data_IF_677676128775
#
_entry.id   IF_677676128775
#
_cell.length_a   1.000
_cell.length_b   1.000
_cell.length_c   1.000
_cell.angle_alpha   90.00
_cell.angle_beta   90.00
_cell.angle_gamma   90.00
#
_symmetry.space_group_name_H-M   'P 1'
#
loop_
_entity.id
_entity.type
_entity.pdbx_description
1 polymer ?
#
# COMPACT_ATOMS: atom_id res chain seq x y z
N UNK A 1 -18.74 -17.09 -0.24
CA UNK A 1 -17.81 -17.18 0.83
C UNK A 1 -18.29 -15.42 2.07
N UNK A 2 -18.53 -15.65 3.63
CA UNK A 2 -18.20 -14.26 3.86
C UNK A 2 -17.03 -13.84 3.89
N UNK A 3 -16.51 -12.45 2.63
CA UNK A 3 -15.39 -11.70 3.10
C UNK A 3 -15.00 -11.22 4.40
N UNK A 4 -13.92 -11.62 5.28
CA UNK A 4 -13.14 -11.61 6.02
C UNK A 4 -12.41 -10.15 6.23
N UNK A 5 -12.92 -9.54 6.89
CA UNK A 5 -12.00 -8.46 6.83
C UNK A 5 -10.35 -8.49 7.77
N UNK A 6 -9.51 -8.41 6.97
CA UNK A 6 -7.99 -8.37 7.34
C UNK A 6 -7.25 -7.36 7.91
N UNK A 7 -7.62 -6.09 7.45
CA UNK A 7 -7.12 -4.61 8.04
C UNK A 7 -8.36 -3.95 7.91
N UNK A 8 -8.62 -2.95 9.20
CA UNK A 8 -9.55 -2.24 9.75
C UNK A 8 -8.79 -0.97 10.19
N UNK A 9 -9.48 0.31 9.88
CA UNK A 9 -9.27 1.60 9.92
C UNK A 9 -10.32 2.34 10.85
N UNK A 10 -10.31 2.65 11.88
CA UNK A 10 -11.64 3.42 13.02
C UNK A 10 -11.03 4.97 13.37
N UNK A 11 -11.83 5.80 12.56
CA UNK A 11 -11.52 7.42 12.93
C UNK A 11 -10.37 7.11 13.48
N UNK A 12 -9.33 6.99 12.48
CA UNK A 12 -7.81 7.19 12.06
C UNK A 12 -7.47 8.71 12.10
N UNK A 13 -6.88 9.31 13.08
CA UNK A 13 -6.29 10.95 12.82
C UNK A 13 -5.01 10.73 12.91
N UNK A 14 -4.27 11.97 12.18
CA UNK A 14 -2.75 11.98 12.50
C UNK A 14 -2.33 13.56 12.08
N UNK A 15 -1.94 14.34 13.09
CA UNK A 15 -1.48 15.41 12.84
C UNK A 15 0.26 15.57 13.56
N UNK A 16 0.86 15.80 12.97
CA UNK A 16 2.45 16.45 13.05
C UNK A 16 2.63 17.77 13.27
N UNK A 17 2.99 17.53 14.29
CA UNK A 17 3.48 18.97 15.21
C UNK A 17 3.65 18.72 17.08
N UNK A 18 4.25 19.23 17.84
CA UNK A 18 4.76 19.49 18.98
C UNK A 18 3.12 19.00 19.81
N UNK A 19 2.93 18.18 20.80
CA UNK A 19 1.75 17.99 21.50
C UNK A 19 0.34 18.39 20.23
N UNK A 20 0.65 17.12 19.81
CA UNK A 20 -0.41 16.59 18.63
C UNK A 20 -1.98 16.34 18.85
N UNK A 21 -2.34 15.76 20.36
CA UNK A 21 -3.56 15.35 20.94
C UNK A 21 -3.99 17.05 21.38
N UNK A 22 -3.40 18.13 21.84
CA UNK A 22 -3.97 19.14 22.20
C UNK A 22 -4.40 20.08 21.01
N UNK A 23 -4.19 19.71 19.57
CA UNK A 23 -5.31 20.21 18.63
C UNK A 23 -6.25 19.35 18.41
N UNK A 24 -6.39 17.93 18.54
CA UNK A 24 -7.37 16.84 17.77
C UNK A 24 -8.41 17.65 18.15
N UNK A 25 -9.08 18.45 19.41
CA UNK A 25 -10.48 18.73 19.08
C UNK A 25 -10.77 19.71 18.24
N UNK A 26 -9.92 20.66 18.12
CA UNK A 26 -9.93 21.40 16.83
C UNK A 26 -10.51 21.03 15.61
N UNK A 27 -9.34 19.74 15.18
CA UNK A 27 -9.71 19.11 13.83
C UNK A 27 -11.29 18.44 14.02
N UNK A 28 -11.26 18.07 15.10
CA UNK A 28 -12.49 17.27 15.25
C UNK A 28 -14.17 17.77 14.67
N UNK A 29 -13.56 19.18 15.65
CA UNK A 29 -14.64 20.23 15.24
C UNK A 29 -14.73 20.71 14.00
N UNK A 30 -13.62 20.58 13.04
CA UNK A 30 -13.96 20.40 11.36
C UNK A 30 -12.67 21.95 11.14
N UNK A 31 -12.17 21.85 11.93
CA UNK A 31 -10.48 22.89 11.64
C UNK A 31 -10.22 22.32 10.18
N UNK A 32 -9.51 22.95 9.26
CA UNK A 32 -9.51 22.44 8.15
C UNK A 32 -7.75 22.88 8.31
N UNK A 33 -6.92 21.86 7.01
CA UNK A 33 -5.68 21.64 7.02
C UNK A 33 -4.83 22.96 6.97
N UNK A 34 -5.44 24.22 6.17
CA UNK A 34 -5.07 25.38 6.15
C UNK A 34 -4.80 26.31 7.49
N UNK A 35 -6.10 26.10 7.71
CA UNK A 35 -6.59 26.76 9.31
C UNK A 35 -5.39 25.94 10.40
N UNK A 36 -5.16 25.33 10.68
CA UNK A 36 -4.35 24.29 11.32
C UNK A 36 -3.01 24.68 10.99
N UNK A 37 -2.49 24.80 10.02
CA UNK A 37 -1.11 25.02 9.82
C UNK A 37 -0.66 26.51 10.12
N UNK A 38 -1.60 28.01 10.00
CA UNK A 38 -1.52 28.91 10.46
C UNK A 38 -1.71 29.06 11.71
N UNK A 39 -2.81 29.14 12.36
CA UNK A 39 -2.66 29.13 13.54
C UNK A 39 -2.35 28.12 14.65
N UNK A 40 -1.98 26.90 14.47
CA UNK A 40 -1.71 26.18 15.41
C UNK A 40 -0.29 25.57 15.09
N UNK A 41 0.56 25.71 13.77
CA UNK A 41 1.34 25.59 13.43
C UNK A 41 1.83 23.51 13.25
N UNK A 42 0.64 23.07 13.62
CA UNK A 42 0.42 21.79 12.89
C UNK A 42 0.00 21.70 11.51
N UNK A 43 0.62 20.62 11.02
CA UNK A 43 -0.02 19.59 9.81
C UNK A 43 -0.83 18.46 9.68
N UNK A 44 -2.06 18.54 9.37
CA UNK A 44 -2.96 17.57 9.03
C UNK A 44 -2.48 16.84 8.11
N UNK A 45 -1.91 15.37 8.25
CA UNK A 45 -1.67 13.96 7.59
C UNK A 45 -2.98 13.50 7.24
N UNK A 46 -3.91 13.28 8.35
CA UNK A 46 -4.67 12.50 8.24
C UNK A 46 -6.20 12.32 8.98
N UNK A 47 -7.49 12.72 8.37
CA UNK A 47 -8.44 13.10 9.06
C UNK A 47 -9.69 11.92 9.34
N UNK A 48 -10.25 11.58 10.32
CA UNK A 48 -11.27 10.53 10.48
C UNK A 48 -11.47 9.19 9.42
N UNK A 49 -9.78 8.40 9.20
CA UNK A 49 -9.75 7.30 8.45
C UNK A 49 -10.87 6.35 8.83
N UNK A 50 -12.00 5.53 8.14
CA UNK A 50 -12.58 4.75 8.59
C UNK A 50 -12.38 4.25 6.86
N UNK A 51 -11.82 2.59 6.94
CA UNK A 51 -11.79 1.97 5.76
C UNK A 51 -11.31 0.26 6.80
N UNK A 52 -11.84 -0.37 5.49
CA UNK A 52 -12.02 -1.99 5.95
C UNK A 52 -11.34 -2.48 4.42
N UNK A 53 -10.32 -3.48 5.00
CA UNK A 53 -9.91 -3.82 3.55
C UNK A 53 -10.00 -5.71 3.72
N UNK A 54 -9.99 -6.23 2.94
CA UNK A 54 -10.68 -7.78 2.88
C UNK A 54 -9.40 -8.46 2.83
N UNK A 55 -9.59 -9.63 3.37
CA UNK A 55 -8.36 -10.63 3.21
C UNK A 55 -8.42 -11.51 1.70
N UNK A 56 -7.44 -11.47 1.57
CA UNK A 56 -7.30 -11.64 -0.26
C UNK A 56 -7.53 -11.11 -1.39
N UNK A 57 -7.71 -9.52 -1.26
CA UNK A 57 -7.81 -8.42 -2.09
C UNK A 57 -6.74 -7.42 -2.10
N UNK A 58 -7.10 -6.96 -3.58
CA UNK A 58 -5.96 -5.50 -3.52
C UNK A 58 -6.92 -4.56 -3.44
N UNK A 59 -6.41 -3.63 -2.07
CA UNK A 59 -7.01 -2.07 -2.21
C UNK A 59 -6.05 -1.17 -2.21
N UNK A 60 -6.86 -0.31 -3.19
CA UNK A 60 -5.84 0.63 -3.48
C UNK A 60 -6.27 2.20 -2.64
N UNK A 61 -5.65 2.85 -2.31
CA UNK A 61 -4.94 4.01 -1.63
C UNK A 61 -4.89 5.09 -2.66
N UNK A 62 -5.53 6.08 -3.44
CA UNK A 62 -5.10 6.77 -4.40
C UNK A 62 -5.29 8.33 -4.18
N UNK A 63 -4.87 9.59 -4.49
CA UNK A 63 -4.85 10.49 -4.17
C UNK A 63 -4.13 11.56 -4.71
N UNK A 64 -4.03 13.08 -4.88
CA UNK A 64 -2.80 13.59 -5.10
C UNK A 64 -1.80 14.08 -4.41
N UNK A 65 -0.83 14.51 -4.94
CA UNK A 65 0.49 14.54 -3.79
C UNK A 65 0.09 15.33 -2.62
N UNK A 66 0.28 14.93 -1.28
CA UNK A 66 0.27 15.37 0.01
C UNK A 66 -0.95 15.30 0.25
N UNK A 67 -2.18 14.29 -0.50
CA UNK A 67 -3.13 13.84 0.35
C UNK A 67 -3.33 12.66 1.35
N UNK A 68 -2.28 12.27 1.84
CA UNK A 68 -1.93 11.16 2.94
C UNK A 68 -1.78 10.11 2.63
N UNK A 69 -1.98 9.45 1.64
CA UNK A 69 -1.40 7.95 1.23
C UNK A 69 -0.18 7.26 1.65
N UNK A 70 1.02 7.53 1.73
CA UNK A 70 2.15 7.23 2.40
C UNK A 70 1.81 6.90 3.68
N UNK A 71 1.31 8.90 4.55
CA UNK A 71 0.98 8.74 6.01
C UNK A 71 0.35 7.62 6.09
N UNK A 72 -0.75 7.28 5.45
CA UNK A 72 -1.80 6.08 6.13
C UNK A 72 -1.32 4.23 5.70
N UNK A 73 -0.44 4.13 4.81
CA UNK A 73 0.25 2.87 4.31
C UNK A 73 1.38 2.97 5.87
N UNK A 74 2.31 3.72 6.32
CA UNK A 74 2.75 3.74 7.79
C UNK A 74 2.14 3.84 8.77
N UNK A 75 0.99 3.51 8.98
CA UNK A 75 0.43 3.44 10.13
C UNK A 75 0.21 2.05 10.51
N UNK A 76 -0.33 1.27 9.14
CA UNK A 76 -0.35 -0.13 9.00
C UNK A 76 0.25 -0.90 9.89
N UNK A 77 1.45 -0.45 9.61
CA UNK A 77 2.93 -1.03 10.24
C UNK A 77 3.47 -0.77 11.67
N UNK A 78 2.74 0.50 11.63
CA UNK A 78 2.96 1.29 13.35
C UNK A 78 4.34 2.12 12.80
N UNK A 79 5.04 2.20 11.24
CA UNK A 79 5.78 3.34 11.04
C UNK A 79 5.70 4.41 11.65
N UNK A 80 4.46 4.92 11.91
CA UNK A 80 3.90 6.38 12.43
C UNK A 80 2.86 6.17 13.04
N UNK A 81 2.86 6.29 14.43
CA UNK A 81 1.55 6.59 15.40
C UNK A 81 0.65 7.48 14.94
N UNK A 82 -0.30 7.07 14.96
CA UNK A 82 -1.81 8.26 15.03
C UNK A 82 -1.99 8.65 16.05
N UNK A 83 -2.25 10.01 16.11
CA UNK A 83 -2.77 10.82 16.71
C UNK A 83 -4.13 10.35 17.57
N UNK A 84 -5.15 9.67 16.97
CA UNK A 84 -6.18 9.28 17.47
C UNK A 84 -6.62 8.19 16.88
N UNK A 85 -7.38 7.43 16.94
CA UNK A 85 -8.10 6.29 16.66
C UNK A 85 -7.66 4.60 16.63
N UNK A 86 -7.93 3.72 15.66
CA UNK A 86 -7.96 2.42 15.63
C UNK A 86 -7.25 1.50 14.40
N UNK A 87 -6.46 0.71 14.66
CA UNK A 87 -5.88 0.42 13.55
C UNK A 87 -5.89 -1.37 14.12
N UNK A 88 -6.78 -2.18 13.23
CA UNK A 88 -6.93 -3.68 13.68
C UNK A 88 -6.40 -4.20 12.53
N UNK A 89 -5.78 -5.49 12.73
CA UNK A 89 -5.18 -6.47 11.95
C UNK A 89 -5.41 -7.97 12.26
N UNK A 90 -5.77 -8.26 11.42
CA UNK A 90 -6.68 -9.86 12.06
C UNK A 90 -7.59 -9.66 13.66
N UNK A 91 -8.52 -8.64 13.74
CA UNK A 91 -9.02 -8.09 14.70
C UNK A 91 -7.97 -7.16 16.08
N UNK A 92 -7.12 -8.00 15.85
CA UNK A 92 -6.33 -7.30 17.04
C UNK A 92 -5.53 -5.69 16.77
N UNK A 93 -5.99 -5.22 17.70
CA UNK A 93 -5.41 -3.93 17.62
C UNK A 93 -4.01 -3.32 17.72
N UNK A 94 -3.13 -2.80 16.79
CA UNK A 94 -2.01 -2.49 16.50
C UNK A 94 -1.46 -1.63 17.81
N UNK A 95 -2.14 -0.62 17.73
CA UNK A 95 -1.53 0.13 19.17
C UNK A 95 -1.58 -0.38 20.45
N UNK A 96 -2.46 -1.54 20.61
CA UNK A 96 -2.24 -2.51 21.98
C UNK A 96 -0.85 -3.10 22.01
N UNK A 97 -0.09 -3.62 21.18
CA UNK A 97 0.66 -4.53 21.26
C UNK A 97 2.33 -3.78 21.64
N UNK A 98 2.50 -5.07 22.30
CA UNK A 98 4.39 -4.13 22.97
C UNK A 98 5.12 -4.09 21.90
N UNK A 99 6.52 -4.11 22.13
CA UNK A 99 7.29 -3.23 21.32
C UNK A 99 7.80 -5.07 20.52
N UNK A 100 7.36 -5.72 21.50
CA UNK A 100 8.01 -7.25 20.76
C UNK A 100 6.68 -7.88 20.18
N UNK A 101 5.66 -7.89 20.69
CA UNK A 101 4.31 -8.55 19.66
C UNK A 101 4.56 -7.36 18.19
N UNK A 102 4.94 -5.97 18.50
CA UNK A 102 4.93 -5.09 16.91
C UNK A 102 5.98 -5.56 16.36
N UNK A 103 7.02 -6.41 16.59
CA UNK A 103 8.28 -6.91 15.79
C UNK A 103 7.83 -8.00 15.18
N UNK A 104 7.30 -8.95 16.21
CA UNK A 104 7.16 -9.92 15.61
C UNK A 104 5.52 -10.22 14.58
N UNK A 105 4.48 -8.65 14.65
CA UNK A 105 3.52 -8.04 13.54
C UNK A 105 4.22 -8.44 12.54
N UNK A 106 5.25 -7.32 12.66
CA UNK A 106 6.04 -6.64 11.39
C UNK A 106 6.66 -8.36 10.59
N UNK A 107 6.93 -8.80 11.24
CA UNK A 107 8.51 -9.93 10.77
C UNK A 107 7.08 -11.21 10.15
N UNK A 108 6.45 -11.17 10.76
CA UNK A 108 5.36 -12.79 9.98
C UNK A 108 4.12 -12.16 9.19
N UNK A 109 3.40 -11.22 9.97
CA UNK A 109 2.15 -10.55 8.92
C UNK A 109 2.46 -9.52 7.46
N UNK A 110 3.22 -8.60 7.55
CA UNK A 110 3.71 -7.81 7.05
C UNK A 110 4.64 -7.63 6.11
N UNK A 111 4.78 -7.63 5.19
CA UNK A 111 5.77 -7.21 4.05
C UNK A 111 5.41 -5.72 3.21
N UNK A 112 6.77 -5.04 2.87
CA UNK A 112 6.48 -3.84 2.17
C UNK A 112 7.71 -3.52 1.18
N UNK A 113 7.24 -2.98 0.20
CA UNK A 113 7.45 -2.49 -0.96
C UNK A 113 7.71 -0.96 -1.08
N UNK A 114 8.73 -0.35 -1.13
CA UNK A 114 8.93 1.05 -1.08
C UNK A 114 9.06 1.55 -2.63
N UNK A 115 9.09 3.06 -2.37
CA UNK A 115 8.97 3.54 -3.77
C UNK A 115 10.86 3.97 -4.41
N UNK A 116 11.42 4.02 -3.74
CA UNK A 116 13.01 4.00 -3.79
C UNK A 116 12.95 2.43 -3.75
N UNK A 117 13.27 1.25 -3.37
CA UNK A 117 13.08 -0.21 -3.60
C UNK A 117 13.69 -0.51 -2.17
N UNK A 118 14.35 0.33 -1.37
CA UNK A 118 15.13 -0.04 0.04
C UNK A 118 15.72 -1.15 -0.26
N UNK A 119 16.83 -1.15 -1.15
CA UNK A 119 17.82 -2.38 -1.55
C UNK A 119 19.09 -2.12 -0.47
N UNK A 120 19.51 -2.96 0.00
CA UNK A 120 20.87 -2.68 0.58
C UNK A 120 22.09 -2.29 -0.03
N UNK A 121 22.57 -1.51 -0.62
CA UNK A 121 23.57 -1.43 -1.85
C UNK A 121 24.92 -1.95 -1.61
N UNK A 122 25.40 -2.87 0.21
CA UNK A 122 26.43 -3.44 0.03
C UNK A 122 26.11 -4.90 0.05
N UNK A 123 24.84 -5.27 -0.09
CA UNK A 123 24.15 -7.26 -0.21
C UNK A 123 23.47 -7.04 -1.41
N UNK A 124 24.27 -8.37 -2.17
CA UNK A 124 24.14 -8.99 -3.41
C UNK A 124 22.21 -9.20 -3.85
N UNK A 125 21.88 -9.01 -4.65
CA UNK A 125 20.38 -9.06 -5.22
C UNK A 125 19.78 -10.39 -4.34
N UNK A 126 20.34 -12.07 -4.67
CA UNK A 126 20.25 -13.07 -3.33
C UNK A 126 20.07 -12.39 -1.60
N UNK A 127 20.85 -11.60 -1.32
CA UNK A 127 20.81 -11.15 -0.06
C UNK A 127 20.13 -10.16 0.40
N UNK A 128 19.46 -9.44 -0.51
CA UNK A 128 18.34 -8.50 -0.75
C UNK A 128 17.14 -9.34 -0.55
N UNK A 129 17.17 -10.25 -1.30
CA UNK A 129 15.30 -11.03 -1.29
C UNK A 129 15.72 -11.84 -0.09
N UNK A 130 16.62 -12.58 0.35
CA UNK A 130 16.53 -13.56 1.54
C UNK A 130 16.45 -12.50 2.84
N UNK A 131 16.40 -11.14 2.99
CA UNK A 131 17.23 -10.70 4.01
C UNK A 131 15.48 -10.50 5.23
N UNK A 132 14.05 -11.04 4.66
CA UNK A 132 12.91 -11.63 5.52
C UNK A 132 13.02 -13.02 6.26
N UNK A 133 13.86 -13.57 5.92
CA UNK A 133 14.47 -15.20 6.45
C UNK A 133 15.32 -14.93 7.10
N UNK A 134 16.63 -14.04 6.77
CA UNK A 134 17.90 -13.75 8.26
C UNK A 134 17.39 -13.11 9.35
N UNK A 135 16.57 -12.38 8.92
CA UNK A 135 16.32 -11.58 10.41
C UNK A 135 15.22 -12.34 11.28
N UNK A 136 14.16 -13.51 10.36
CA UNK A 136 13.55 -14.60 11.39
C UNK A 136 14.45 -15.51 11.95
N UNK A 137 16.05 -15.48 11.67
CA UNK A 137 16.80 -16.59 11.62
C UNK A 137 16.82 -17.98 11.32
N UNK A 138 16.31 -17.75 9.88
CA UNK A 138 16.27 -19.57 9.16
C UNK A 138 17.77 -19.42 8.93
N UNK A 139 17.98 -20.80 8.66
CA UNK A 139 19.07 -21.75 8.20
C UNK A 139 19.45 -21.03 6.52
N UNK A 140 20.86 -20.67 6.54
CA UNK A 140 21.29 -19.79 5.62
C UNK A 140 20.93 -20.44 3.84
N UNK A 141 20.79 -22.11 3.65
CA UNK A 141 20.72 -22.99 2.91
C UNK A 141 19.20 -22.44 2.33
N UNK A 142 18.33 -22.76 3.56
CA UNK A 142 16.89 -22.38 2.85
C UNK A 142 16.58 -21.04 2.57
N UNK A 143 17.00 -19.97 3.25
CA UNK A 143 17.17 -18.34 3.34
C UNK A 143 17.45 -18.49 1.40
N UNK A 144 18.47 -18.93 1.43
CA UNK A 144 19.18 -18.88 -0.02
C UNK A 144 18.17 -19.52 -1.59
N UNK A 145 18.09 -20.67 -0.66
CA UNK A 145 16.79 -21.95 -2.04
C UNK A 145 15.76 -20.72 -2.31
N UNK A 146 15.02 -20.24 -0.85
CA UNK A 146 14.03 -19.82 -1.12
C UNK A 146 14.06 -18.58 -2.03
N UNK A 147 15.64 -17.87 -2.08
CA UNK A 147 15.23 -16.07 -2.27
C UNK A 147 15.30 -16.60 -3.65
N UNK A 148 16.08 -17.62 -3.97
CA UNK A 148 16.65 -17.98 -5.50
C UNK A 148 14.83 -18.28 -6.11
N UNK A 149 14.14 -19.01 -5.69
CA UNK A 149 13.07 -19.51 -6.47
C UNK A 149 11.96 -17.89 -6.47
N UNK A 150 11.96 -17.21 -5.89
CA UNK A 150 11.00 -15.86 -5.60
C UNK A 150 12.12 -15.16 -7.13
N UNK A 151 13.80 -14.93 -6.83
CA UNK A 151 14.34 -14.16 -7.81
C UNK A 151 13.91 -14.90 -9.27
N UNK A 152 14.04 -15.89 -9.36
CA UNK A 152 13.51 -16.72 -10.88
C UNK A 152 12.09 -16.24 -11.15
N UNK A 153 10.79 -16.52 -10.25
CA UNK A 153 9.65 -16.00 -10.82
C UNK A 153 9.97 -14.66 -10.81
N UNK A 154 10.32 -13.84 -10.40
CA UNK A 154 10.66 -12.15 -10.82
C UNK A 154 11.20 -11.90 -11.88
N UNK A 155 11.71 -13.04 -12.68
CA UNK A 155 12.62 -12.83 -14.15
C UNK A 155 13.78 -12.34 -13.61
N UNK A 156 14.72 -12.79 -12.63
CA UNK A 156 15.84 -12.16 -12.10
C UNK A 156 16.86 -13.78 -11.79
N UNK A 157 16.36 -14.79 -12.31
CA UNK A 157 17.12 -15.16 -12.35
C UNK A 157 18.96 -15.61 -13.33
N UNK A 158 19.70 -15.88 -12.38
CA UNK A 158 20.81 -15.11 -12.91
C UNK A 158 21.70 -14.12 -12.72
N UNK A 159 20.79 -13.12 -11.80
CA UNK A 159 21.61 -11.86 -11.18
C UNK A 159 21.69 -12.17 -9.95
N UNK A 160 21.88 -12.94 -9.10
CA UNK A 160 21.79 -13.80 -7.96
C UNK A 160 23.28 -13.07 -7.13
N UNK A 161 24.04 -12.89 -7.50
CA UNK A 161 25.61 -12.36 -7.00
C UNK A 161 25.87 -10.99 -7.79
N UNK A 162 24.78 -9.81 -8.33
CA UNK A 162 24.85 -8.52 -8.56
C UNK A 162 24.79 -7.80 -7.30
N UNK A 163 25.11 -6.73 -7.12
CA UNK A 163 24.58 -5.71 -6.36
C UNK A 163 23.52 -4.34 -7.25
N UNK A 164 22.75 -4.24 -6.28
CA UNK A 164 21.77 -3.37 -6.69
C UNK A 164 22.44 -2.08 -7.89
N UNK A 165 23.37 -1.39 -7.23
CA UNK A 165 23.88 -0.44 -8.67
C UNK A 165 24.15 -0.90 -9.82
N UNK A 166 23.98 -2.12 -9.63
CA UNK A 166 24.56 -2.94 -11.61
C UNK A 166 23.51 -3.40 -12.26
N UNK A 167 22.20 -3.10 -11.20
CA UNK A 167 20.52 -3.35 -11.72
C UNK A 167 20.21 -1.86 -12.60
N UNK A 168 19.23 -2.24 -13.38
CA UNK A 168 17.88 -0.89 -14.31
C UNK A 168 16.96 -0.74 -12.37
N UNK A 169 16.36 0.24 -12.89
CA UNK A 169 14.99 0.35 -11.67
C UNK A 169 14.26 -0.76 -11.80
N UNK A 170 13.37 -1.14 -13.00
CA UNK A 170 12.89 -2.31 -13.09
C UNK A 170 13.50 -3.55 -12.27
N UNK A 171 14.79 -4.28 -12.70
CA UNK A 171 14.69 -5.01 -11.70
C UNK A 171 15.52 -4.83 -10.52
N UNK A 172 15.63 -3.53 -9.82
CA UNK A 172 15.52 -3.33 -8.36
C UNK A 172 14.27 -3.17 -7.97
N UNK A 173 13.11 -2.70 -8.61
CA UNK A 173 12.01 -3.09 -7.88
C UNK A 173 11.52 -4.78 -8.06
N UNK A 174 11.92 -5.33 -8.97
CA UNK A 174 11.81 -7.11 -8.90
C UNK A 174 12.14 -7.47 -7.65
N UNK A 175 13.75 -7.17 -7.14
CA UNK A 175 14.40 -7.62 -6.20
C UNK A 175 13.02 -6.97 -4.98
N UNK A 176 13.20 -6.04 -4.60
CA UNK A 176 12.43 -5.51 -3.68
C UNK A 176 11.04 -6.42 -3.24
N UNK A 177 10.21 -6.81 -4.62
CA UNK A 177 9.03 -7.74 -4.72
C UNK A 177 9.38 -8.84 -4.28
N UNK A 178 10.52 -9.12 -4.62
CA UNK A 178 11.26 -10.74 -4.43
C UNK A 178 11.07 -10.91 -2.89
N UNK A 179 12.06 -9.67 -2.45
CA UNK A 179 11.80 -9.70 -0.78
C UNK A 179 10.88 -9.59 -0.16
N UNK A 180 9.67 -8.94 -0.56
CA UNK A 180 8.43 -8.90 0.25
C UNK A 180 7.75 -10.38 0.02
N UNK A 181 7.69 -10.69 -0.97
CA UNK A 181 7.11 -12.52 -1.22
C UNK A 181 8.07 -13.50 -0.57
N UNK A 182 9.50 -13.17 -0.25
CA UNK A 182 10.55 -14.44 0.64
C UNK A 182 9.85 -13.96 1.99
N UNK A 183 9.27 -13.20 2.33
CA UNK A 183 8.86 -12.90 4.12
C UNK A 183 7.49 -13.87 3.83
N UNK A 184 6.64 -14.47 3.58
CA UNK A 184 5.54 -15.18 3.29
C UNK A 184 4.58 -14.93 4.13
N UNK A 185 4.31 -13.13 3.85
CA UNK A 185 3.07 -12.44 5.14
C UNK A 185 2.17 -12.24 4.14
N UNK A 186 0.74 -12.81 4.96
CA UNK A 186 -0.06 -12.38 4.45
C UNK A 186 -0.75 -11.52 4.20
N UNK A 187 0.27 -9.87 4.15
CA UNK A 187 -0.50 -8.31 4.05
C UNK A 187 0.97 -8.09 3.11
N UNK A 188 1.05 -7.45 2.22
CA UNK A 188 1.47 -6.81 1.25
C UNK A 188 1.77 -5.31 1.27
N UNK A 189 2.25 -4.21 2.01
CA UNK A 189 2.36 -2.96 1.68
C UNK A 189 3.12 -2.26 0.57
N UNK A 190 2.50 -1.75 -0.28
CA UNK A 190 2.93 -1.27 -1.67
C UNK A 190 2.99 0.50 -1.25
N UNK A 191 3.94 1.19 -1.53
CA UNK A 191 4.31 2.92 -1.44
C UNK A 191 4.78 3.08 -2.75
N UNK A 192 3.56 3.48 -3.58
CA UNK A 192 4.04 3.69 -4.60
C UNK A 192 5.18 3.10 -5.89
N UNK A 193 5.13 1.49 -5.70
CA UNK A 193 6.19 1.12 -5.83
C UNK A 193 6.93 0.73 -7.71
N UNK A 194 5.53 1.59 -8.58
CA UNK A 194 5.73 1.26 -9.89
C UNK A 194 5.86 3.12 -10.40
N UNK A 195 5.46 3.54 -9.53
CA UNK A 195 6.37 5.25 -9.98
C UNK A 195 7.37 5.66 -10.42
N UNK A 196 8.51 4.88 -10.16
CA UNK A 196 9.63 5.55 -10.70
C UNK A 196 10.28 4.37 -12.14
N UNK A 197 9.48 3.54 -12.43
CA UNK A 197 9.35 2.75 -13.97
C UNK A 197 8.72 3.11 -14.65
N UNK A 198 9.52 2.98 -16.17
CA UNK A 198 8.80 3.37 -17.18
C UNK A 198 7.87 2.29 -17.91
N UNK A 199 6.95 3.27 -19.27
CA UNK A 199 5.55 2.55 -18.55
C UNK A 199 5.37 1.15 -19.61
N UNK A 200 6.85 0.44 -19.92
CA UNK A 200 6.41 -0.94 -20.12
C UNK A 200 7.13 -1.69 -19.21
N UNK A 201 7.92 -1.77 -18.78
CA UNK A 201 8.06 -2.16 -17.46
C UNK A 201 7.32 -2.23 -16.26
N UNK A 202 6.81 -1.14 -16.05
CA UNK A 202 5.20 -0.79 -15.11
C UNK A 202 3.98 -1.80 -15.80
N UNK A 203 3.81 -1.74 -16.68
CA UNK A 203 2.54 -2.85 -17.04
C UNK A 203 3.33 -4.19 -16.97
N UNK A 204 4.75 -4.86 -17.22
CA UNK A 204 4.32 -5.73 -16.90
C UNK A 204 4.87 -6.60 -15.47
N UNK A 205 4.81 -5.52 -14.81
CA UNK A 205 5.31 -5.51 -13.13
C UNK A 205 3.46 -5.17 -12.65
N UNK A 206 2.69 -5.04 -13.41
CA UNK A 206 1.12 -4.89 -12.83
C UNK A 206 0.51 -6.50 -13.06
N UNK A 207 0.50 -7.12 -14.43
CA UNK A 207 0.67 -8.26 -14.89
C UNK A 207 1.29 -9.06 -13.73
N UNK A 208 2.47 -8.77 -13.53
CA UNK A 208 3.21 -9.88 -12.44
C UNK A 208 2.58 -9.73 -10.98
N UNK A 209 2.11 -9.02 -10.75
CA UNK A 209 1.42 -8.42 -9.22
C UNK A 209 -0.09 -9.31 -9.34
N UNK A 210 -1.00 -8.96 -10.59
CA UNK A 210 -2.34 -9.68 -10.07
C UNK A 210 -2.07 -11.31 -10.54
N UNK A 211 -0.77 -11.75 -11.88
CA UNK A 211 -0.97 -12.78 -11.39
C UNK A 211 -0.50 -13.90 -10.19
N UNK A 212 0.72 -13.19 -9.24
CA UNK A 212 0.92 -13.56 -8.22
C UNK A 212 -0.32 -13.77 -7.11
N UNK A 213 -1.41 -12.11 -7.08
CA UNK A 213 -2.56 -12.25 -6.20
C UNK A 213 -3.36 -13.36 -6.10
N UNK A 214 -3.58 -14.02 -7.92
CA UNK A 214 -4.42 -15.25 -7.77
C UNK A 214 -4.08 -16.11 -7.03
N UNK A 215 -2.56 -16.64 -7.45
CA UNK A 215 -1.92 -17.50 -6.98
C UNK A 215 -1.91 -17.45 -5.10
N UNK A 216 -1.31 -16.86 -4.77
CA UNK A 216 -0.72 -16.22 -3.63
C UNK A 216 -2.21 -16.24 -2.21
N UNK A 217 -3.22 -15.47 -3.26
CA UNK A 217 -4.83 -14.72 -2.70
C UNK A 217 -3.93 -13.74 -1.30
N UNK A 218 -3.05 -13.24 -1.44
CA UNK A 218 -2.11 -12.12 -0.57
C UNK A 218 -2.97 -11.21 -0.17
N UNK A 219 -3.27 -9.89 0.66
CA UNK A 219 -4.26 -8.89 0.98
C UNK A 219 -3.05 -8.16 0.35
N UNK A 220 -3.07 -7.09 -0.04
CA UNK A 220 -2.36 -6.14 -0.83
C UNK A 220 -2.97 -5.01 -0.90
N UNK A 221 -2.70 -3.95 0.05
CA UNK A 221 -2.45 -2.45 -0.03
C UNK A 221 -1.60 -1.35 -0.91
N UNK A 222 -1.85 -1.46 -1.56
CA UNK A 222 -1.25 -0.73 -2.40
C UNK A 222 -1.65 0.96 -2.87
N UNK A 223 -0.39 2.01 -2.47
CA UNK A 223 -0.64 3.53 -2.82
C UNK A 223 -0.22 3.44 -4.60
N UNK A 224 -0.86 4.49 -4.71
CA UNK A 224 -0.77 5.19 -6.26
C UNK A 224 -1.60 6.71 -6.40
N UNK A 225 -0.55 7.23 -7.38
CA UNK A 225 -1.12 8.40 -7.48
C UNK A 225 -1.83 8.81 -9.12
N UNK A 226 -1.79 7.59 -9.85
CA UNK A 226 -1.97 6.77 -10.95
C UNK A 226 -3.31 6.14 -10.73
N UNK A 227 -4.38 6.91 -11.89
CA UNK A 227 -6.07 6.29 -12.04
C UNK A 227 -5.70 4.79 -12.62
N UNK A 228 -5.37 4.94 -14.30
CA UNK A 228 -5.38 3.64 -14.62
C UNK A 228 -4.88 2.84 -13.85
N UNK A 229 -3.61 2.49 -13.07
CA UNK A 229 -3.06 1.88 -12.15
C UNK A 229 -3.97 0.96 -11.47
N UNK A 230 -4.31 2.00 -10.59
CA UNK A 230 -5.67 2.10 -9.86
C UNK A 230 -6.69 1.42 -9.77
N UNK A 231 -7.44 1.72 -11.41
CA UNK A 231 -8.58 0.70 -12.06
C UNK A 231 -8.14 -0.47 -12.33
N UNK A 232 -6.47 -0.66 -12.97
CA UNK A 232 -6.43 -2.47 -13.41
C UNK A 232 -5.97 -3.02 -12.24
N UNK A 233 -5.71 -2.97 -11.24
CA UNK A 233 -5.40 -3.16 -10.04
C UNK A 233 -6.41 -3.33 -8.83
N UNK A 234 -6.94 -2.91 -8.38
CA UNK A 234 -7.82 -2.71 -7.40
C UNK A 234 -9.16 -3.48 -7.49
N UNK A 235 -9.50 -4.47 -6.18
CA UNK A 235 -10.68 -5.20 -5.89
C UNK A 235 -11.73 -3.52 -5.27
N UNK A 236 -10.87 -2.83 -4.36
CA UNK A 236 -11.25 -1.90 -3.65
C UNK A 236 -11.11 -0.64 -3.97
N UNK A 237 -11.13 0.35 -4.07
CA UNK A 237 -10.67 1.55 -4.69
C UNK A 237 -10.76 2.54 -3.06
N UNK A 238 -9.58 3.43 -2.46
CA UNK A 238 -10.39 4.30 -1.54
C UNK A 238 -9.53 5.42 -2.08
N UNK A 239 -10.07 6.87 -2.13
CA UNK A 239 -9.80 8.18 -2.71
C UNK A 239 -9.67 9.03 -1.62
N UNK A 240 -8.17 9.60 -1.31
CA UNK A 240 -7.82 10.26 -0.43
C UNK A 240 -8.00 11.73 -0.97
N UNK A 241 -8.31 13.12 -0.53
CA UNK A 241 -7.91 14.23 -0.61
C UNK A 241 -8.03 15.28 0.88
N UNK A 242 -6.61 15.82 1.21
CA UNK A 242 -6.95 16.81 2.11
C UNK A 242 -6.66 15.72 3.32
N UNK A 243 -6.07 14.73 3.51
CA UNK A 243 -5.82 13.38 4.44
C UNK A 243 -7.53 12.69 4.84
N UNK A 244 -8.31 12.96 4.55
CA UNK A 244 -9.85 12.39 4.33
C UNK A 244 -10.44 11.28 3.16
N UNK A 245 -11.08 10.44 3.49
CA UNK A 245 -11.61 9.76 2.49
C UNK A 245 -12.97 10.65 1.73
N UNK A 246 -12.75 10.72 0.42
CA UNK A 246 -13.79 11.32 -0.36
C UNK A 246 -14.74 10.38 -0.86
N UNK A 247 -14.71 9.36 -1.52
CA UNK A 247 -14.86 7.92 -1.92
C UNK A 247 -14.54 6.87 -1.68
N UNK A 248 -14.94 5.43 -1.55
CA UNK A 248 -14.36 4.17 -1.45
C UNK A 248 -15.69 3.16 -1.50
N UNK A 249 -14.95 2.38 -2.43
CA UNK A 249 -16.15 1.15 -3.19
C UNK A 249 -15.12 0.46 -4.36
N UNK A 250 -16.13 0.04 -5.15
CA UNK A 250 -15.57 -0.95 -6.11
C UNK A 250 -15.15 -0.18 -7.00
N UNK A 251 -14.46 -0.16 -8.16
CA UNK A 251 -13.38 0.92 -9.10
C UNK A 251 -14.71 1.55 -10.20
N UNK A 252 -15.38 0.58 -10.82
CA UNK A 252 -16.44 0.67 -11.92
C UNK A 252 -17.44 1.48 -11.33
N UNK A 253 -18.13 1.44 -9.75
CA UNK A 253 -19.13 1.87 -9.15
C UNK A 253 -18.45 3.26 -8.87
N UNK A 254 -17.46 3.30 -8.58
CA UNK A 254 -16.76 5.13 -8.19
C UNK A 254 -17.02 5.73 -9.75
N UNK A 255 -16.33 4.89 -11.25
CA UNK A 255 -16.24 5.47 -12.06
C UNK A 255 -18.12 6.16 -12.53
N UNK A 256 -18.63 5.21 -12.31
CA UNK A 256 -20.26 5.32 -12.94
C UNK A 256 -20.92 6.29 -11.89
N UNK A 257 -20.74 6.66 -10.88
CA UNK A 257 -21.38 7.54 -9.86
C UNK A 257 -20.16 8.24 -8.77
N UNK A 258 -19.80 8.81 -9.46
CA UNK A 258 -18.59 9.85 -8.98
C UNK A 258 -19.85 10.63 -7.73
N UNK A 259 -19.08 11.32 -6.32
CA UNK A 259 -19.89 11.77 -5.34
C UNK A 259 -19.31 12.96 -5.16
N UNK A 260 -18.51 13.62 -5.81
CA UNK A 260 -17.36 14.41 -5.36
C UNK A 260 -17.07 14.84 -6.69
N UNK A 261 -16.81 16.62 -6.87
CA UNK A 261 -16.24 17.62 -8.21
C UNK A 261 -14.81 16.80 -8.30
N UNK A 262 -14.08 16.71 -7.27
CA UNK A 262 -12.66 16.17 -7.53
C UNK A 262 -12.51 15.23 -8.20
N UNK A 263 -13.47 13.69 -7.60
CA UNK A 263 -13.40 12.64 -7.93
C UNK A 263 -13.91 12.76 -9.68
N UNK A 264 -14.95 14.18 -10.06
CA UNK A 264 -15.54 14.19 -11.50
C UNK A 264 -13.99 14.39 -12.49
N UNK A 265 -13.63 15.71 -11.67
CA UNK A 265 -12.21 16.33 -12.23
C UNK A 265 -10.70 14.74 -12.75
N UNK A 266 -11.03 14.14 -12.24
CA UNK A 266 -10.36 12.62 -12.19
C UNK A 266 -10.74 11.77 -13.18
N UNK A 267 -12.03 11.80 -13.26
CA UNK A 267 -12.62 10.30 -14.19
C UNK A 267 -12.85 11.14 -15.70
N UNK A 268 -12.97 12.47 -16.02
CA UNK A 268 -13.04 13.69 -16.74
C UNK A 268 -12.49 12.90 -18.43
N UNK A 269 -10.64 12.63 -17.56
CA UNK A 269 -9.79 12.57 -18.45
C UNK A 269 -9.19 11.11 -18.87
N UNK A 270 -10.13 10.09 -18.34
CA UNK A 270 -10.28 8.66 -18.84
C UNK A 270 -10.76 8.48 -20.02
N UNK A 271 -10.55 7.74 -21.09
CA UNK A 271 -11.07 7.52 -21.85
C UNK A 271 -11.51 6.01 -21.21
N UNK A 272 -13.02 6.41 -21.03
CA UNK A 272 -14.08 5.14 -20.29
C UNK A 272 -14.38 4.36 -21.00
N UNK A 273 -14.30 4.11 -22.13
CA UNK A 273 -14.00 3.03 -23.48
C UNK A 273 -13.09 1.83 -23.14
N UNK A 274 -11.57 2.41 -22.34
CA UNK A 274 -10.75 1.30 -22.38
C UNK A 274 -10.67 0.65 -20.91
N UNK A 275 -12.19 1.56 -19.85
CA UNK A 275 -11.52 0.73 -18.42
C UNK A 275 -12.76 0.07 -17.74
N UNK A 276 -14.09 0.38 -18.85
CA UNK A 276 -15.30 0.11 -18.20
C UNK A 276 -15.90 -1.06 -18.87
N UNK A 277 -15.31 -2.27 -17.87
CA UNK A 277 -16.10 -3.63 -17.77
C UNK A 277 -17.25 -3.57 -18.28
N UNK A 278 -17.72 -4.73 -19.87
CA UNK A 278 -18.93 -4.59 -20.39
C UNK A 278 -20.00 -5.19 -19.39
N UNK A 279 -19.60 -6.09 -18.15
CA UNK A 279 -20.92 -6.12 -17.24
C UNK A 279 -20.98 -5.37 -16.11
N UNK A 280 -20.31 -4.39 -16.31
CA UNK A 280 -21.07 -2.70 -15.90
C UNK A 280 -21.94 -1.74 -16.09
N UNK A 281 -21.96 -1.82 -17.75
CA UNK A 281 -23.01 -1.28 -18.15
C UNK A 281 -23.78 -2.01 -18.85
N UNK A 282 -24.04 -3.54 -18.69
CA UNK A 282 -25.19 -4.38 -19.18
C UNK A 282 -26.19 -3.62 -17.79
N UNK A 283 -27.50 -3.45 -18.54
CA UNK A 283 -28.57 -3.34 -17.92
C UNK A 283 -29.05 -4.80 -17.79
N UNK A 284 -29.60 -5.30 -16.41
CA UNK A 284 -30.30 -6.57 -16.53
C UNK A 284 -31.52 -6.46 -17.55
N UNK A 285 -31.88 -7.52 -17.98
CA UNK A 285 -33.14 -7.91 -18.90
C UNK A 285 -34.55 -7.92 -18.12
#
# INVERSE_FOLDING_TARGET
>A
MTQTTKVSLRGLYKIFGNDDKSVLPHVKAGMGKEELLTTHKHVLGLRDINVEMQSGEITVVMGLSGSGKSTLIRHLNRLIEPTDGEILVDGVDVMNLSTTDLRQMRQNKMSMVFQKFALLPHRTVLQNAAMALDIKGLPTEEQEQEAKNWLARVGLGGFENHYPAQLSGGMQQRVGIARALTSNSDIMLMDEAFSALDPLIRTDMQDLLLELQVELKKTIIFITHDLDEALKLADHLVILKDGAVVQQGEPQGILMNPTDPYIEDFVSDINRARVLRVRSVMQPL
#
